data_IF_853776300286
#
_entry.id   IF_853776300286
#
_cell.length_a   1.000
_cell.length_b   1.000
_cell.length_c   1.000
_cell.angle_alpha   90.00
_cell.angle_beta   90.00
_cell.angle_gamma   90.00
#
_symmetry.space_group_name_H-M   'P 1'
#
loop_
_entity.id
_entity.type
_entity.pdbx_description
1 polymer ?
#
# COMPACT_ATOMS: atom_id res chain seq x y z
N UNK A 1 -8.42 -8.11 -2.58
CA UNK A 1 -8.95 -7.51 -3.68
C UNK A 1 -9.25 -7.93 -4.98
N UNK A 2 -10.70 -8.40 -5.50
CA UNK A 2 -10.72 -9.15 -6.72
C UNK A 2 -10.75 -7.41 -7.49
N UNK A 3 -9.54 -7.06 -8.15
CA UNK A 3 -9.16 -6.69 -9.21
C UNK A 3 -9.90 -5.26 -9.69
N UNK A 4 -10.48 -4.50 -8.64
CA UNK A 4 -10.84 -2.90 -9.07
C UNK A 4 -9.29 -2.26 -9.37
N UNK A 5 -9.00 -2.40 -10.63
CA UNK A 5 -7.82 -2.00 -11.14
C UNK A 5 -7.62 -0.32 -10.90
N UNK A 6 -8.61 0.17 -11.16
CA UNK A 6 -8.46 1.80 -10.37
C UNK A 6 -8.03 2.10 -8.67
N UNK A 7 -8.26 1.18 -7.87
CA UNK A 7 -7.80 1.84 -6.80
C UNK A 7 -6.39 1.49 -6.28
N UNK A 8 -5.64 0.00 -7.40
CA UNK A 8 -4.67 -0.29 -7.33
C UNK A 8 -3.59 1.41 -8.14
N UNK A 9 -4.24 1.36 -9.38
CA UNK A 9 -3.70 2.74 -10.04
C UNK A 9 -3.78 3.84 -9.22
N UNK A 10 -4.98 4.80 -8.51
CA UNK A 10 -4.81 5.53 -7.74
C UNK A 10 -3.84 5.60 -6.72
N UNK A 11 -3.63 4.18 -6.35
CA UNK A 11 -2.77 4.12 -4.61
C UNK A 11 -1.00 3.86 -5.44
N UNK A 12 -1.01 4.05 -6.33
CA UNK A 12 0.62 3.36 -7.41
C UNK A 12 0.83 5.28 -7.93
N UNK A 13 -0.20 5.76 -8.41
CA UNK A 13 -0.06 6.92 -8.81
C UNK A 13 0.12 8.51 -7.83
N UNK A 14 -0.62 8.01 -6.74
CA UNK A 14 -0.75 8.69 -5.46
C UNK A 14 -0.95 8.23 -4.46
N UNK A 15 0.09 7.77 -4.18
CA UNK A 15 0.23 7.03 -2.72
C UNK A 15 -0.14 7.28 -1.30
N UNK A 16 -0.06 8.60 -1.71
CA UNK A 16 -0.25 9.91 -0.06
C UNK A 16 -2.06 9.83 0.35
N UNK A 17 -2.40 9.53 -0.81
CA UNK A 17 -4.17 9.46 -0.65
C UNK A 17 -4.79 8.40 0.37
N UNK A 18 -4.17 7.22 0.39
CA UNK A 18 -4.37 6.15 1.34
C UNK A 18 -4.23 6.78 2.24
N UNK A 19 -3.55 7.77 2.93
CA UNK A 19 -3.00 8.07 4.39
C UNK A 19 -4.23 9.16 4.43
N UNK A 20 -3.92 9.60 3.38
CA UNK A 20 -5.41 11.21 3.58
C UNK A 20 -6.67 10.28 3.93
N UNK A 21 -6.66 9.31 3.51
CA UNK A 21 -8.55 8.65 3.32
C UNK A 21 -8.65 8.29 4.59
N UNK A 22 -7.60 7.59 5.44
CA UNK A 22 -7.28 7.64 7.10
C UNK A 22 -7.06 9.02 8.18
N UNK A 23 -6.74 10.23 7.06
CA UNK A 23 -7.01 11.18 8.16
C UNK A 23 -5.70 11.48 8.79
N UNK A 24 -4.76 10.60 7.98
CA UNK A 24 -3.28 10.81 8.76
C UNK A 24 -2.74 12.10 8.08
N UNK A 25 -1.29 12.07 8.26
CA UNK A 25 -0.23 12.95 7.20
C UNK A 25 -0.05 12.55 6.22
N UNK A 26 -0.25 12.99 4.77
CA UNK A 26 -0.39 12.84 3.02
C UNK A 26 1.48 12.77 3.61
N UNK A 27 2.33 13.21 4.33
CA UNK A 27 3.36 12.85 4.64
C UNK A 27 4.17 11.90 4.70
N UNK A 28 3.22 10.97 5.73
CA UNK A 28 4.04 9.53 6.06
C UNK A 28 4.15 8.70 4.68
N UNK A 29 3.71 8.51 3.64
CA UNK A 29 3.60 7.88 2.78
C UNK A 29 5.55 8.06 1.88
N UNK A 30 6.05 9.49 2.90
CA UNK A 30 7.70 9.30 2.30
C UNK A 30 8.32 8.06 3.10
N UNK A 31 7.26 7.70 4.11
CA UNK A 31 8.32 6.53 5.31
C UNK A 31 7.94 5.32 4.59
N UNK A 32 7.72 5.37 3.43
CA UNK A 32 6.50 3.73 3.02
C UNK A 32 6.59 3.81 1.83
N UNK A 33 7.05 2.61 0.95
CA UNK A 33 7.25 2.15 -0.26
C UNK A 33 5.87 1.63 -0.79
N UNK A 34 5.28 1.56 -1.58
CA UNK A 34 3.90 1.16 -1.96
C UNK A 34 4.47 -0.29 -3.25
N UNK A 35 4.18 -1.45 -2.59
CA UNK A 35 4.48 -2.36 -3.70
C UNK A 35 3.51 -3.82 -3.95
N UNK A 36 3.68 -4.70 -4.63
CA UNK A 36 2.62 -5.53 -4.55
C UNK A 36 3.34 -6.93 -4.37
N UNK A 37 3.08 -7.81 -3.45
CA UNK A 37 3.25 -8.85 -2.62
C UNK A 37 2.61 -10.10 -3.03
N UNK A 38 3.52 -10.77 -3.52
CA UNK A 38 2.95 -12.40 -4.33
C UNK A 38 3.36 -13.31 -3.37
N UNK A 39 2.67 -14.23 -2.36
CA UNK A 39 2.71 -14.98 -1.55
C UNK A 39 2.67 -16.59 -2.23
N UNK A 40 3.86 -17.09 -1.81
CA UNK A 40 4.83 -17.88 -2.85
C UNK A 40 3.70 -19.39 -2.08
N UNK A 41 3.43 -19.27 -1.19
CA UNK A 41 2.29 -20.48 -0.59
C UNK A 41 1.03 -21.12 -1.27
N UNK A 42 0.42 -19.53 -1.74
CA UNK A 42 -1.20 -19.69 -2.26
C UNK A 42 -1.58 -19.26 -3.51
N UNK A 43 -0.62 -18.62 -4.19
CA UNK A 43 -0.31 -18.09 -5.10
C UNK A 43 -1.52 -16.68 -4.82
N UNK A 44 -1.38 -15.97 -3.99
CA UNK A 44 -2.25 -15.38 -3.46
C UNK A 44 -1.44 -13.72 -4.24
N UNK A 45 -1.87 -12.73 -4.65
CA UNK A 45 -1.36 -11.37 -4.76
C UNK A 45 -2.15 -10.42 -4.18
N UNK A 46 -1.14 -10.02 -3.38
CA UNK A 46 -1.76 -8.71 -2.35
C UNK A 46 -1.67 -7.52 -3.19
N UNK A 47 -2.38 -7.00 -4.13
CA UNK A 47 -1.55 -5.86 -4.97
C UNK A 47 -2.59 -4.23 -4.42
N UNK A 48 -1.42 -4.17 -3.49
CA UNK A 48 -1.18 -2.56 -2.58
C UNK A 48 -0.84 -2.72 -1.13
N UNK A 49 0.07 -3.18 -1.41
CA UNK A 49 0.82 -2.58 0.04
C UNK A 49 2.21 -1.86 0.38
N UNK A 50 1.71 -1.43 1.34
CA UNK A 50 2.70 -0.32 1.83
C UNK A 50 3.84 -0.47 3.54
N UNK A 51 4.78 -1.11 2.46
CA UNK A 51 6.16 -1.65 3.04
C UNK A 51 6.81 0.28 3.89
N UNK A 52 6.70 -0.08 5.17
CA UNK A 52 7.85 0.87 6.16
C UNK A 52 9.49 0.69 5.87
N UNK A 53 10.03 2.09 5.60
CA UNK A 53 11.40 2.10 5.38
C UNK A 53 11.72 1.76 6.53
N UNK A 54 11.29 1.92 7.81
CA UNK A 54 11.62 1.05 9.87
C UNK A 54 10.93 0.47 9.56
N UNK A 55 11.15 -1.00 9.85
CA UNK A 55 10.93 -1.89 10.47
C UNK A 55 10.41 -2.35 11.59
N UNK A 56 10.43 -1.15 12.32
CA UNK A 56 9.08 -0.45 14.13
C UNK A 56 7.94 -0.12 13.12
N UNK A 57 7.76 0.38 12.24
CA UNK A 57 6.71 0.92 11.71
C UNK A 57 5.47 -0.19 10.96
N UNK A 58 4.42 -0.47 11.22
CA UNK A 58 3.31 -0.92 10.85
C UNK A 58 3.12 -0.88 9.61
N UNK A 59 3.05 -2.69 9.18
CA UNK A 59 2.97 -2.64 7.29
C UNK A 59 0.85 -2.20 7.09
N UNK A 60 0.85 -1.23 6.03
CA UNK A 60 -0.18 -1.67 5.68
C UNK A 60 -1.11 -2.13 4.08
N UNK A 61 -2.18 -2.69 4.23
CA UNK A 61 -2.67 -3.03 2.68
C UNK A 61 -3.98 -2.53 2.97
N UNK A 62 -4.15 -2.05 1.33
CA UNK A 62 -5.35 -1.97 0.87
C UNK A 62 -6.82 -3.05 0.49
#
# INVERSE_FOLDING_TARGET
>A
MKTDHIFYRIFKDLPQTFFELWGESPELVNDYRFDSVELKQTAFRIDGVFLPEDMENPIYFT
#
